data_IF_637230170284
#
_entry.id   IF_637230170284
#
_cell.length_a   1.000
_cell.length_b   1.000
_cell.length_c   1.000
_cell.angle_alpha   90.00
_cell.angle_beta   90.00
_cell.angle_gamma   90.00
#
_symmetry.space_group_name_H-M   'P 1'
#
loop_
_entity.id
_entity.type
_entity.pdbx_description
1 polymer ?
#
# COMPACT_ATOMS: atom_id res chain seq x y z
N UNK A 1 -12.07 -35.71 -25.47
CA UNK A 1 -12.47 -34.33 -25.78
C UNK A 1 -11.87 -33.68 -24.86
N UNK A 2 -11.16 -32.52 -25.42
CA UNK A 2 -10.32 -31.68 -24.81
C UNK A 2 -9.33 -31.76 -24.31
N UNK A 3 -8.08 -31.71 -24.79
CA UNK A 3 -6.57 -31.38 -24.75
C UNK A 3 -6.94 -29.91 -24.08
N UNK A 4 -6.87 -29.33 -23.05
CA UNK A 4 -6.36 -27.86 -22.57
C UNK A 4 -6.01 -27.74 -21.44
N UNK A 5 -4.73 -27.10 -20.82
CA UNK A 5 -4.39 -26.16 -19.96
C UNK A 5 -2.97 -26.85 -19.19
N UNK A 6 -2.29 -27.40 -19.97
CA UNK A 6 -0.39 -26.74 -19.96
C UNK A 6 0.21 -25.57 -19.85
N UNK A 7 -0.86 -24.65 -19.57
CA UNK A 7 -0.74 -22.97 -19.71
C UNK A 7 -1.30 -22.63 -18.97
N UNK A 8 -0.49 -23.10 -17.16
CA UNK A 8 -1.13 -22.28 -16.06
C UNK A 8 0.01 -20.97 -16.55
N UNK A 9 -0.40 -20.24 -16.96
CA UNK A 9 0.40 -19.30 -17.22
C UNK A 9 1.03 -18.88 -16.72
N UNK A 10 2.82 -18.30 -16.87
CA UNK A 10 3.68 -17.83 -16.19
C UNK A 10 3.13 -16.24 -15.64
N UNK A 11 2.36 -15.61 -16.51
CA UNK A 11 1.17 -14.54 -15.90
C UNK A 11 0.79 -15.10 -14.47
N UNK A 12 0.20 -16.06 -14.19
CA UNK A 12 -0.99 -16.57 -13.78
C UNK A 12 -0.12 -16.76 -12.38
N UNK A 13 1.11 -17.56 -12.41
CA UNK A 13 1.92 -17.62 -11.42
C UNK A 13 2.84 -16.70 -10.84
N UNK A 14 3.10 -15.49 -11.56
CA UNK A 14 3.54 -14.62 -11.53
C UNK A 14 2.79 -13.36 -10.41
N UNK A 15 1.55 -13.28 -10.68
CA UNK A 15 0.21 -12.86 -10.04
C UNK A 15 -0.25 -13.23 -8.96
N UNK A 16 -0.58 -14.82 -9.14
CA UNK A 16 -1.02 -15.24 -7.79
C UNK A 16 -0.28 -15.85 -7.10
N UNK A 17 1.46 -16.35 -7.40
CA UNK A 17 2.05 -16.90 -6.43
C UNK A 17 1.80 -18.83 -7.03
N UNK A 18 2.88 -19.49 -6.41
CA UNK A 18 2.59 -21.02 -6.70
C UNK A 18 1.40 -21.48 -6.16
N UNK A 19 0.05 -21.11 -6.04
CA UNK A 19 -0.78 -21.81 -4.97
C UNK A 19 -2.21 -21.83 -5.62
N UNK A 20 -2.94 -22.85 -5.17
CA UNK A 20 -4.25 -23.33 -5.31
C UNK A 20 -5.54 -21.70 -4.78
N UNK A 21 -6.37 -21.57 -5.59
CA UNK A 21 -7.17 -20.47 -4.95
C UNK A 21 -7.77 -21.02 -3.93
N UNK A 22 -8.16 -22.37 -3.38
CA UNK A 22 -8.45 -22.61 -1.70
C UNK A 22 -7.20 -22.90 -1.13
N UNK A 23 -7.34 -22.56 -0.09
CA UNK A 23 -6.61 -22.99 1.15
C UNK A 23 -7.22 -23.92 2.33
N UNK A 24 -6.98 -24.82 1.65
CA UNK A 24 -7.50 -26.20 2.45
C UNK A 24 -7.04 -26.46 4.49
N UNK A 25 -5.82 -25.89 4.07
CA UNK A 25 -4.65 -26.45 5.20
C UNK A 25 -4.75 -25.08 6.20
N UNK A 26 -4.66 -24.68 7.62
CA UNK A 26 -4.09 -23.54 8.26
C UNK A 26 -2.65 -23.42 7.77
N UNK A 27 -1.85 -24.30 7.34
CA UNK A 27 -0.45 -24.64 7.43
C UNK A 27 -0.51 -23.51 5.43
N UNK A 28 -0.87 -23.48 4.61
CA UNK A 28 -0.96 -23.25 3.37
C UNK A 28 -1.85 -21.70 3.70
N UNK A 29 -2.77 -22.04 4.50
CA UNK A 29 -3.16 -20.17 4.30
C UNK A 29 -2.01 -19.20 5.02
N UNK A 30 -0.94 -19.46 6.47
CA UNK A 30 -0.22 -18.81 6.41
C UNK A 30 1.13 -18.94 5.95
N UNK A 31 1.40 -20.05 5.05
CA UNK A 31 2.19 -19.90 3.82
C UNK A 31 1.88 -19.03 3.03
N UNK A 32 0.89 -18.99 2.01
CA UNK A 32 -0.03 -17.96 1.37
C UNK A 32 0.86 -16.62 1.84
N UNK A 33 -0.29 -16.04 3.06
CA UNK A 33 -0.29 -15.05 3.76
C UNK A 33 1.54 -14.18 4.24
N UNK A 34 2.30 -15.47 4.23
CA UNK A 34 3.87 -14.68 4.19
C UNK A 34 4.84 -14.10 2.78
N UNK A 35 3.77 -15.40 1.67
CA UNK A 35 4.19 -14.94 0.71
C UNK A 35 3.52 -13.83 0.05
N UNK A 36 2.16 -13.71 0.27
CA UNK A 36 2.00 -12.43 0.03
C UNK A 36 3.05 -10.77 0.63
N UNK A 37 2.81 -11.20 2.49
CA UNK A 37 4.05 -10.20 2.82
C UNK A 37 4.98 -9.87 2.04
N UNK A 38 6.22 -10.50 1.85
CA UNK A 38 7.13 -11.07 1.14
C UNK A 38 7.17 -10.23 -0.28
N UNK A 39 6.33 -10.66 -1.01
CA UNK A 39 6.06 -10.11 -2.18
C UNK A 39 5.81 -8.53 -2.16
N UNK A 40 4.64 -7.49 -1.75
CA UNK A 40 4.63 -6.67 -0.68
C UNK A 40 5.98 -5.43 -0.25
N UNK A 41 6.94 -6.58 0.39
CA UNK A 41 8.29 -5.78 0.38
C UNK A 41 9.25 -6.12 -0.34
N UNK A 42 9.40 -6.97 -1.96
CA UNK A 42 10.03 -6.78 -2.75
C UNK A 42 9.69 -6.30 -3.77
N UNK A 43 8.74 -5.61 -3.77
CA UNK A 43 7.74 -4.86 -4.95
C UNK A 43 8.15 -3.12 -4.32
N UNK A 44 7.61 -3.21 -3.02
CA UNK A 44 8.04 -1.49 -2.30
C UNK A 44 9.11 -1.28 -2.31
N UNK A 45 10.37 -2.02 -2.26
CA UNK A 45 12.15 -1.53 -2.52
C UNK A 45 11.89 -1.83 -4.24
N UNK A 46 11.38 -1.98 -4.75
CA UNK A 46 11.64 -1.91 -6.38
C UNK A 46 11.12 -0.47 -6.46
N UNK A 47 9.69 -0.44 -6.17
CA UNK A 47 8.99 1.08 -6.94
C UNK A 47 10.06 1.77 -5.87
N UNK A 48 10.62 1.91 -4.77
CA UNK A 48 11.31 3.04 -3.78
C UNK A 48 12.46 3.29 -4.62
N UNK A 49 13.36 2.11 -5.05
CA UNK A 49 14.84 2.31 -6.31
C UNK A 49 14.33 3.20 -7.60
N UNK A 50 12.74 2.33 -8.74
CA UNK A 50 12.75 3.22 -9.13
C UNK A 50 12.26 4.53 -9.72
N UNK A 51 11.12 5.09 -8.46
CA UNK A 51 10.97 6.39 -8.21
C UNK A 51 12.23 7.18 -7.92
N UNK A 52 13.35 6.73 -7.13
CA UNK A 52 14.53 7.50 -7.09
C UNK A 52 15.01 8.14 -8.02
N UNK A 53 15.25 6.81 -8.98
CA UNK A 53 15.97 6.86 -10.19
C UNK A 53 15.07 7.89 -11.21
N UNK A 54 13.75 7.82 -11.30
CA UNK A 54 13.26 8.68 -12.25
C UNK A 54 13.52 10.16 -11.37
N UNK A 55 13.20 10.30 -10.19
CA UNK A 55 13.43 11.51 -9.17
C UNK A 55 14.62 12.64 -9.87
N UNK A 56 15.68 11.53 -9.49
CA UNK A 56 17.27 12.20 -9.32
C UNK A 56 18.60 11.68 -10.43
N UNK A 57 18.01 10.90 -11.11
CA UNK A 57 19.01 10.22 -11.91
C UNK A 57 18.71 10.53 -13.50
N UNK A 58 17.28 10.31 -13.82
CA UNK A 58 16.74 10.14 -15.03
C UNK A 58 15.87 10.84 -15.25
N UNK A 59 15.27 11.62 -16.12
CA UNK A 59 14.45 12.23 -16.63
C UNK A 59 13.54 12.12 -18.26
N UNK A 60 12.94 10.66 -17.80
CA UNK A 60 12.47 10.33 -19.48
C UNK A 60 11.23 10.23 -19.00
N UNK A 61 10.33 10.61 -20.20
CA UNK A 61 8.67 10.30 -19.94
C UNK A 61 8.35 8.51 -20.19
N UNK A 62 8.97 8.07 -21.07
CA UNK A 62 9.13 6.70 -20.82
C UNK A 62 9.42 5.85 -19.70
N UNK A 63 10.29 6.48 -19.07
CA UNK A 63 10.41 5.10 -17.87
C UNK A 63 9.49 5.64 -16.24
N UNK A 64 9.03 7.38 -16.28
CA UNK A 64 7.98 7.27 -16.02
C UNK A 64 6.67 6.65 -16.33
N UNK A 65 6.23 6.00 -17.78
CA UNK A 65 5.07 5.70 -18.05
C UNK A 65 5.32 3.77 -17.53
N UNK A 66 6.97 3.41 -17.67
CA UNK A 66 7.22 2.22 -17.06
C UNK A 66 6.30 1.92 -15.44
N UNK A 67 7.41 3.07 -14.94
CA UNK A 67 7.16 3.08 -13.61
C UNK A 67 5.22 3.29 -13.00
N UNK A 68 4.94 4.35 -13.61
CA UNK A 68 3.39 4.37 -13.66
C UNK A 68 2.53 2.82 -13.73
N UNK A 69 2.97 2.24 -15.21
CA UNK A 69 2.56 0.88 -14.98
C UNK A 69 3.25 -0.11 -14.28
N UNK A 70 4.18 -0.03 -13.59
CA UNK A 70 4.59 -0.62 -12.45
C UNK A 70 3.24 -0.42 -11.22
N UNK A 71 3.32 0.26 -11.28
CA UNK A 71 2.21 0.55 -9.95
C UNK A 71 0.67 0.33 -10.06
N UNK A 72 -0.03 0.31 -11.20
CA UNK A 72 -0.89 -0.07 -11.91
C UNK A 72 -0.98 -1.61 -12.13
N UNK A 73 0.13 -2.41 -11.99
CA UNK A 73 0.63 -3.77 -12.39
C UNK A 73 0.20 -4.01 -10.86
N UNK A 74 0.85 -3.93 -9.73
CA UNK A 74 1.19 -3.94 -8.61
C UNK A 74 -0.39 -3.84 -7.64
N UNK A 75 -1.07 -2.62 -7.87
CA UNK A 75 -2.26 -2.51 -6.92
C UNK A 75 -3.18 -3.51 -7.34
N UNK A 76 -3.52 -4.02 -8.83
CA UNK A 76 -4.26 -4.68 -9.40
C UNK A 76 -3.66 -6.05 -8.77
N UNK A 77 -2.53 -6.47 -8.75
CA UNK A 77 -1.88 -7.67 -8.20
C UNK A 77 -2.62 -8.12 -6.36
N UNK A 78 -2.31 -6.89 -5.57
CA UNK A 78 -2.55 -6.80 -4.59
C UNK A 78 -4.00 -6.98 -4.39
N UNK A 79 -4.65 -6.40 -5.15
CA UNK A 79 -6.26 -6.56 -5.27
C UNK A 79 -6.80 -8.24 -5.14
N UNK A 80 -6.23 -8.77 -6.11
CA UNK A 80 -6.31 -10.32 -6.53
C UNK A 80 -5.69 -10.96 -5.71
N UNK A 81 -4.90 -10.62 -4.83
CA UNK A 81 -4.09 -11.10 -3.65
C UNK A 81 -4.90 -11.27 -2.38
N UNK A 82 -5.16 -10.05 -1.77
CA UNK A 82 -6.51 -10.06 -1.09
C UNK A 82 -7.87 -10.21 -1.03
N UNK A 83 -8.34 -10.64 -2.51
CA UNK A 83 -9.52 -11.60 -2.41
C UNK A 83 -9.14 -12.64 -2.36
N UNK A 84 -8.52 -13.41 -2.49
CA UNK A 84 -7.86 -14.69 -2.13
C UNK A 84 -7.84 -14.74 -0.62
N UNK A 85 -6.80 -14.10 0.35
CA UNK A 85 -6.79 -13.71 1.65
C UNK A 85 -8.63 -13.57 1.99
N UNK A 86 -9.19 -13.18 1.63
CA UNK A 86 -10.57 -12.15 2.24
C UNK A 86 -11.68 -14.22 2.27
N UNK A 87 -11.97 -14.56 0.64
CA UNK A 87 -12.16 -15.60 0.60
C UNK A 87 -11.24 -17.19 1.24
N UNK A 88 -10.53 -16.88 1.82
CA UNK A 88 -9.75 -17.92 2.64
C UNK A 88 -10.36 -17.43 4.14
N UNK A 89 -10.69 -16.50 4.46
CA UNK A 89 -11.06 -16.08 5.64
C UNK A 89 -10.02 -14.90 6.40
N UNK A 90 -9.31 -14.49 5.72
CA UNK A 90 -8.60 -13.02 6.70
C UNK A 90 -9.58 -11.96 6.61
N UNK A 91 -9.68 -11.25 7.72
CA UNK A 91 -10.26 -9.91 8.22
C UNK A 91 -9.81 -8.45 7.70
N UNK A 92 -9.53 -8.76 6.28
CA UNK A 92 -9.11 -7.77 5.43
C UNK A 92 -10.36 -6.35 6.09
N UNK A 93 -10.06 -5.24 6.23
CA UNK A 93 -10.93 -4.15 6.21
C UNK A 93 -11.31 -3.96 4.64
N UNK A 94 -12.50 -3.32 4.41
CA UNK A 94 -13.01 -2.98 3.36
C UNK A 94 -12.49 -1.94 2.82
N UNK A 95 -12.00 -0.97 3.41
CA UNK A 95 -11.20 0.49 3.45
C UNK A 95 -9.80 0.34 2.34
N UNK A 96 -9.17 -0.87 2.69
CA UNK A 96 -7.58 -1.08 2.23
C UNK A 96 -7.64 -2.23 1.02
N UNK A 97 -8.90 -2.50 0.64
CA UNK A 97 -9.22 -3.19 -0.92
C UNK A 97 -9.77 -2.06 -1.60
N UNK A 98 -10.85 -1.20 -1.32
CA UNK A 98 -11.26 0.29 -1.86
C UNK A 98 -9.83 0.66 -1.85
N UNK A 99 -8.77 1.20 -1.23
CA UNK A 99 -7.95 1.89 -1.61
C UNK A 99 -6.81 1.36 -2.51
N UNK A 100 -6.40 0.16 -2.71
CA UNK A 100 -6.04 -0.55 -4.04
C UNK A 100 -6.51 0.27 -5.35
N UNK A 101 -8.13 -0.48 -5.16
CA UNK A 101 -8.79 0.03 -6.45
C UNK A 101 -8.62 1.57 -6.93
N UNK A 102 -8.88 2.29 -5.87
CA UNK A 102 -8.64 3.79 -6.18
C UNK A 102 -7.11 4.39 -6.39
N UNK A 103 -5.98 3.54 -5.76
CA UNK A 103 -4.67 3.41 -6.45
C UNK A 103 -4.44 3.11 -7.48
N UNK A 104 -4.92 2.17 -7.88
CA UNK A 104 -4.73 1.66 -9.39
C UNK A 104 -5.51 2.53 -10.34
N UNK A 105 -6.34 3.29 -10.43
CA UNK A 105 -7.43 4.02 -10.88
C UNK A 105 -6.14 5.33 -11.10
N UNK A 106 -5.59 5.67 -9.78
CA UNK A 106 -4.95 7.07 -9.64
C UNK A 106 -3.58 6.91 -11.00
N UNK A 107 -2.81 6.04 -10.63
CA UNK A 107 -1.56 5.08 -12.04
C UNK A 107 -1.98 5.14 -12.80
N UNK A 108 -3.26 5.03 -13.74
CA UNK A 108 -3.60 4.65 -14.48
C UNK A 108 -3.72 5.53 -15.50
N UNK A 109 -4.77 7.12 -14.34
CA UNK A 109 -4.81 8.10 -14.57
C UNK A 109 -3.94 8.97 -15.15
N UNK A 110 -2.44 8.85 -14.21
CA UNK A 110 -0.97 9.17 -13.82
C UNK A 110 -0.46 8.49 -15.48
N UNK A 111 -0.42 7.38 -15.96
CA UNK A 111 0.23 7.09 -17.02
C UNK A 111 -0.36 7.37 -18.37
N UNK A 112 -1.92 7.92 -18.42
CA UNK A 112 -2.65 8.33 -19.81
C UNK A 112 -2.40 9.86 -19.51
N UNK A 113 -1.73 10.30 -18.89
CA UNK A 113 -1.70 12.35 -18.42
C UNK A 113 -0.60 12.43 -19.75
N UNK A 114 -0.76 13.13 -20.68
CA UNK A 114 -0.08 13.62 -22.19
C UNK A 114 1.24 14.34 -21.24
N UNK A 115 2.44 13.89 -21.59
CA UNK A 115 3.39 14.59 -21.72
C UNK A 115 2.89 16.50 -21.72
N UNK A 116 3.71 17.39 -21.31
CA UNK A 116 3.15 18.63 -21.18
C UNK A 116 3.32 19.67 -19.88
N UNK A 117 3.22 21.12 -20.40
CA UNK A 117 3.63 21.90 -19.31
C UNK A 117 2.90 21.46 -17.81
N UNK A 118 1.69 21.15 -17.75
CA UNK A 118 1.31 20.76 -16.51
C UNK A 118 1.55 19.36 -15.70
N UNK A 119 1.67 18.50 -16.67
CA UNK A 119 2.34 17.09 -16.67
C UNK A 119 3.63 17.12 -15.53
N UNK A 120 4.87 18.22 -16.40
CA UNK A 120 5.80 17.98 -15.89
C UNK A 120 6.05 19.14 -14.31
N UNK A 121 5.05 20.09 -14.37
CA UNK A 121 4.90 20.76 -13.09
C UNK A 121 4.42 20.11 -11.56
N UNK A 122 3.93 18.82 -11.96
CA UNK A 122 3.38 17.57 -10.93
C UNK A 122 4.31 16.60 -11.12
N UNK A 123 4.93 16.58 -12.02
CA UNK A 123 6.01 15.26 -12.00
C UNK A 123 6.62 15.35 -10.89
N UNK A 124 7.97 15.96 -10.33
CA UNK A 124 8.81 15.66 -9.19
C UNK A 124 7.48 16.07 -8.09
N UNK A 125 6.46 16.56 -7.66
CA UNK A 125 5.70 16.37 -6.47
C UNK A 125 5.11 14.72 -6.75
N UNK A 126 4.58 14.21 -7.50
CA UNK A 126 4.10 12.86 -8.02
C UNK A 126 5.53 11.54 -7.41
N UNK A 127 6.41 12.12 -7.91
CA UNK A 127 7.58 11.37 -7.89
C UNK A 127 8.80 11.31 -6.16
N UNK A 128 8.28 12.46 -5.89
CA UNK A 128 8.72 12.64 -4.21
C UNK A 128 7.44 11.62 -3.15
N UNK A 129 6.55 12.11 -3.72
CA UNK A 129 5.22 11.36 -2.89
C UNK A 129 5.31 9.96 -3.42
N UNK A 130 5.62 9.19 -3.98
CA UNK A 130 6.04 7.93 -4.42
C UNK A 130 7.29 7.09 -3.76
N UNK A 131 8.01 8.05 -3.52
CA UNK A 131 9.16 7.75 -2.70
C UNK A 131 9.24 7.49 -1.17
N UNK A 132 7.80 8.75 -0.67
CA UNK A 132 7.64 8.73 0.58
C UNK A 132 6.45 7.50 0.71
N UNK A 133 6.02 7.38 0.15
CA UNK A 133 4.81 6.26 0.05
C UNK A 133 5.44 4.92 -0.19
N UNK A 134 6.69 4.53 -0.71
CA UNK A 134 7.30 3.05 -0.20
C UNK A 134 7.79 3.11 0.59
N UNK A 135 8.82 4.48 1.61
CA UNK A 135 9.00 4.29 2.71
C UNK A 135 8.08 3.91 3.76
N UNK A 136 7.07 4.65 3.78
CA UNK A 136 5.53 4.13 4.54
C UNK A 136 5.50 2.53 4.71
N UNK A 137 5.22 2.26 3.31
CA UNK A 137 4.93 0.86 3.29
C UNK A 137 5.87 -0.19 4.01
N UNK A 138 7.06 0.25 3.94
CA UNK A 138 8.04 -0.28 4.43
C UNK A 138 7.93 -0.58 5.85
N UNK A 139 7.89 0.43 7.23
CA UNK A 139 7.29 1.37 8.44
C UNK A 139 5.87 0.50 8.61
N UNK A 140 4.64 0.27 7.86
CA UNK A 140 4.08 -0.38 8.00
C UNK A 140 3.85 -1.88 7.90
N UNK A 141 4.91 -2.19 7.03
CA UNK A 141 5.37 -3.73 7.08
C UNK A 141 6.30 -4.48 8.21
N UNK A 142 6.73 -3.13 9.20
CA UNK A 142 7.43 -4.08 9.87
C UNK A 142 6.65 -3.88 11.24
N UNK A 143 5.96 -3.08 11.47
CA UNK A 143 4.88 -2.60 12.19
C UNK A 143 3.89 -3.90 12.38
N UNK A 144 3.27 -4.18 11.28
CA UNK A 144 2.15 -5.15 11.05
C UNK A 144 3.08 -6.78 11.28
N UNK A 145 3.89 -7.10 10.95
CA UNK A 145 5.03 -8.61 10.63
C UNK A 145 5.34 -8.20 12.56
N UNK A 146 5.69 -7.38 13.30
CA UNK A 146 5.95 -7.84 14.16
C UNK A 146 4.28 -8.01 15.18
N UNK A 147 3.31 -6.98 14.63
CA UNK A 147 1.85 -7.79 15.48
C UNK A 147 1.61 -9.01 15.13
N UNK A 148 1.64 -9.47 13.77
CA UNK A 148 1.24 -10.67 13.42
C UNK A 148 2.15 -11.84 14.44
N UNK A 149 3.61 -11.50 14.04
CA UNK A 149 4.60 -12.76 15.21
C UNK A 149 4.01 -12.49 16.41
N UNK A 150 3.70 -11.86 17.15
CA UNK A 150 3.31 -11.01 19.10
C UNK A 150 1.74 -12.46 18.87
N UNK A 151 1.14 -12.19 17.99
CA UNK A 151 -0.33 -13.09 17.82
C UNK A 151 -0.20 -14.40 17.61
N UNK A 152 0.95 -14.66 16.71
CA UNK A 152 1.34 -15.98 16.78
C UNK A 152 2.24 -16.80 17.96
N UNK A 153 2.93 -15.95 18.37
CA UNK A 153 3.64 -16.18 19.43
C UNK A 153 2.72 -16.27 21.11
N UNK A 154 1.76 -15.43 20.88
CA UNK A 154 0.78 -15.78 22.33
C UNK A 154 -0.14 -17.20 21.99
N UNK A 155 -0.11 -17.35 20.36
CA UNK A 155 -0.68 -18.68 20.28
C UNK A 155 -0.13 -19.69 20.82
N UNK A 156 1.22 -19.91 20.45
CA UNK A 156 1.87 -21.07 20.40
C UNK A 156 3.08 -20.80 21.88
N UNK A 157 2.51 -20.73 23.15
CA UNK A 157 3.04 -20.51 24.12
C UNK A 157 4.75 -21.66 24.82
N UNK A 158 5.67 -20.83 24.52
CA UNK A 158 6.60 -20.99 24.98
C UNK A 158 7.35 -19.86 25.69
N UNK A 159 7.80 -19.86 26.86
CA UNK A 159 7.93 -18.89 27.93
C UNK A 159 9.55 -18.60 27.41
N UNK A 160 10.35 -17.67 26.63
CA UNK A 160 11.39 -17.23 26.29
C UNK A 160 11.70 -16.09 25.05
N UNK A 161 10.69 -14.94 25.77
CA UNK A 161 11.04 -13.58 24.80
C UNK A 161 12.03 -12.97 25.55
N UNK A 162 13.29 -12.67 24.45
CA UNK A 162 14.06 -11.49 24.71
C UNK A 162 13.60 -10.58 24.74
N UNK A 163 13.64 -9.46 26.03
CA UNK A 163 13.45 -8.68 26.77
C UNK A 163 14.23 -7.86 25.68
N UNK A 164 14.25 -7.24 24.31
CA UNK A 164 14.66 -6.25 23.35
C UNK A 164 13.90 -4.98 24.36
N UNK A 165 14.41 -4.20 25.12
CA UNK A 165 13.55 -3.01 25.44
C UNK A 165 14.68 -2.20 24.75
N UNK A 166 14.19 -1.08 25.06
CA UNK A 166 14.66 0.60 23.96
C UNK A 166 14.21 0.68 23.05
N UNK A 167 14.67 1.83 21.86
CA UNK A 167 14.33 2.63 20.74
C UNK A 167 13.59 1.31 19.73
N UNK A 168 14.50 0.43 19.76
CA UNK A 168 14.24 -0.44 18.35
C UNK A 168 12.33 -1.27 19.11
N UNK A 169 12.25 -1.24 20.26
CA UNK A 169 11.14 -2.12 20.98
C UNK A 169 10.16 -1.24 20.83
N UNK A 170 10.14 0.01 21.00
CA UNK A 170 9.30 1.25 20.60
C UNK A 170 8.73 1.45 19.35
N UNK A 171 9.96 1.74 17.92
CA UNK A 171 10.02 1.85 16.95
C UNK A 171 9.08 1.03 16.23
N UNK A 172 9.61 -0.76 16.81
CA UNK A 172 8.42 -1.78 16.18
C UNK A 172 7.67 -2.64 16.30
N UNK A 173 7.36 -2.04 17.97
CA UNK A 173 6.38 -2.48 18.27
C UNK A 173 4.58 -1.17 18.40
N UNK A 174 5.66 0.26 18.70
CA UNK A 174 4.36 1.23 18.85
C UNK A 174 3.87 1.30 17.94
N UNK A 175 2.18 1.56 17.87
CA UNK A 175 1.48 2.37 16.50
C UNK A 175 2.04 3.71 16.68
N UNK A 176 1.98 4.38 17.78
CA UNK A 176 2.79 5.58 18.31
C UNK A 176 3.73 6.06 17.47
N UNK A 177 4.73 5.25 17.07
CA UNK A 177 5.67 6.00 16.44
C UNK A 177 5.44 5.51 14.92
N UNK A 178 4.44 4.70 14.42
CA UNK A 178 4.42 5.09 13.26
C UNK A 178 3.16 6.17 12.23
N UNK A 179 2.25 6.24 13.40
CA UNK A 179 1.40 7.54 13.56
C UNK A 179 2.00 9.17 12.77
N UNK A 180 2.80 9.71 13.29
CA UNK A 180 3.58 10.62 12.55
C UNK A 180 3.59 10.58 11.13
N UNK A 181 4.13 9.63 10.70
CA UNK A 181 4.83 9.52 9.15
C UNK A 181 3.57 9.39 8.46
N UNK A 182 2.30 8.39 8.83
CA UNK A 182 1.28 8.05 8.52
C UNK A 182 0.63 9.50 8.07
N UNK A 183 0.52 10.24 9.05
CA UNK A 183 -0.24 11.44 8.81
C UNK A 183 0.15 12.10 8.06
N UNK A 184 1.68 11.89 7.78
CA UNK A 184 2.35 13.67 7.12
C UNK A 184 1.77 12.70 5.49
N UNK A 185 1.81 10.97 5.68
CA UNK A 185 1.72 11.21 4.12
C UNK A 185 0.11 11.09 3.54
N UNK A 186 -0.37 11.11 4.73
CA UNK A 186 -1.97 11.47 4.39
C UNK A 186 -1.97 12.96 4.14
N UNK A 187 -1.56 13.87 5.13
CA UNK A 187 -1.18 15.13 4.75
C UNK A 187 -0.67 15.62 3.00
N UNK A 188 0.12 15.04 3.00
CA UNK A 188 0.57 15.04 1.52
C UNK A 188 -0.40 14.33 0.34
N UNK A 189 -1.59 13.73 0.35
CA UNK A 189 -2.29 13.41 -0.44
C UNK A 189 -3.30 14.49 -0.23
N UNK A 190 -3.49 15.00 0.63
CA UNK A 190 -4.80 16.62 0.46
C UNK A 190 -3.87 17.82 -0.37
N UNK A 191 -2.42 17.80 -0.09
CA UNK A 191 -1.66 18.94 -0.17
C UNK A 191 -1.86 18.42 -1.80
N UNK A 192 -1.36 17.26 -2.32
CA UNK A 192 -1.33 16.59 -4.21
C UNK A 192 -3.05 16.99 -4.56
N UNK A 193 -3.80 17.03 -3.76
CA UNK A 193 -5.27 17.20 -4.31
C UNK A 193 -5.53 18.62 -4.42
N UNK A 194 -4.97 19.52 -3.48
CA UNK A 194 -4.75 20.57 -3.67
C UNK A 194 -4.81 21.32 -4.60
N UNK A 195 -3.40 21.11 -4.92
CA UNK A 195 -2.36 21.47 -6.19
C UNK A 195 -2.53 20.99 -7.39
N UNK A 196 -3.69 19.86 -7.41
CA UNK A 196 -3.93 19.83 -8.62
C UNK A 196 -4.89 20.52 -8.90
N UNK A 197 -6.63 20.73 -7.71
CA UNK A 197 -7.59 21.25 -8.15
C UNK A 197 -7.17 22.64 -8.89
N UNK A 198 -6.11 23.23 -7.91
CA UNK A 198 -5.63 24.54 -8.39
C UNK A 198 -4.89 24.83 -9.84
N UNK A 199 -4.07 23.75 -10.05
CA UNK A 199 -3.96 23.48 -11.67
C UNK A 199 -5.07 23.12 -12.61
N UNK A 200 -6.16 22.86 -12.37
CA UNK A 200 -7.19 22.15 -12.90
C UNK A 200 -8.10 23.68 -12.74
N UNK A 201 -7.61 25.10 -12.43
CA UNK A 201 -8.70 26.66 -12.90
C UNK A 201 -7.45 27.03 -13.51
N UNK A 202 -6.22 26.28 -13.46
CA UNK A 202 -5.74 27.20 -14.90
C UNK A 202 -6.54 27.48 -16.45
N UNK A 203 -6.69 28.92 -17.06
CA UNK A 203 -6.99 28.86 -18.52
C UNK A 203 -6.56 27.97 -19.74
N UNK A 204 -5.18 27.51 -19.07
CA UNK A 204 -4.37 25.95 -20.19
C UNK A 204 -4.64 24.69 -20.06
N UNK A 205 -5.23 24.72 -18.84
CA UNK A 205 -5.73 22.97 -18.39
C UNK A 205 -6.77 22.19 -19.31
N UNK A 206 -6.48 21.55 -20.19
CA UNK A 206 -7.25 20.95 -21.00
C UNK A 206 -7.12 19.66 -20.75
N UNK A 207 -6.81 19.21 -20.14
CA UNK A 207 -5.93 17.65 -19.63
C UNK A 207 -6.99 16.98 -18.40
N UNK A 208 -8.33 16.25 -18.50
CA UNK A 208 -9.33 16.06 -17.75
C UNK A 208 -8.42 15.29 -16.59
N UNK A 209 -7.44 13.82 -16.74
CA UNK A 209 -6.32 14.06 -15.90
C UNK A 209 -6.11 14.68 -14.24
N UNK A 210 -5.73 15.97 -14.42
CA UNK A 210 -5.37 17.06 -13.41
C UNK A 210 -6.57 16.57 -12.20
N UNK A 211 -7.84 16.92 -13.21
CA UNK A 211 -9.04 16.58 -11.66
C UNK A 211 -9.27 15.45 -11.44
N UNK A 212 -9.08 14.24 -12.18
CA UNK A 212 -9.28 12.55 -11.91
C UNK A 212 -8.35 12.56 -10.78
N UNK A 213 -7.41 13.05 -10.98
CA UNK A 213 -5.67 12.81 -10.22
C UNK A 213 -6.39 13.26 -8.69
N UNK A 214 -6.72 14.52 -8.75
CA UNK A 214 -6.86 15.63 -7.56
C UNK A 214 -8.11 15.14 -6.58
N UNK A 215 -9.48 14.50 -7.39
CA UNK A 215 -10.44 13.86 -6.63
C UNK A 215 -9.79 11.83 -6.25
N UNK A 216 -8.73 11.92 -6.71
CA UNK A 216 -9.06 10.36 -6.47
C UNK A 216 -8.00 10.62 -4.85
N UNK A 217 -6.42 11.55 -5.52
CA UNK A 217 -5.84 11.78 -3.97
C UNK A 217 -6.91 12.52 -2.54
N UNK A 218 -8.01 13.40 -2.98
CA UNK A 218 -9.03 13.60 -2.08
C UNK A 218 -9.55 12.26 -1.32
N UNK A 219 -9.74 11.23 -1.91
CA UNK A 219 -10.50 9.92 -1.60
C UNK A 219 -9.78 9.16 -0.70
N UNK A 220 -8.52 9.26 -1.16
CA UNK A 220 -7.39 8.40 -0.45
C UNK A 220 -7.19 9.22 1.03
N UNK A 221 -6.90 10.56 0.84
CA UNK A 221 -7.05 10.96 1.95
C UNK A 221 -7.99 10.57 2.92
N UNK A 222 -9.52 11.33 2.22
CA UNK A 222 -10.58 10.68 3.61
C UNK A 222 -10.40 9.78 4.01
N UNK A 223 -10.24 8.95 3.41
CA UNK A 223 -10.57 7.25 3.87
C UNK A 223 -9.05 7.10 4.69
N UNK A 224 -8.25 6.80 4.12
CA UNK A 224 -6.81 6.92 5.11
C UNK A 224 -6.69 7.53 6.82
N UNK A 225 -7.55 8.96 6.27
CA UNK A 225 -7.39 9.91 7.66
C UNK A 225 -8.38 8.80 8.94
N UNK A 226 -9.50 8.53 7.88
CA UNK A 226 -10.87 8.14 8.56
C UNK A 226 -10.74 7.01 9.56
N UNK A 227 -9.31 6.06 8.64
CA UNK A 227 -9.45 4.51 8.92
C UNK A 227 -8.55 5.00 10.06
N UNK A 228 -7.49 5.18 9.69
CA UNK A 228 -6.36 5.80 11.10
C UNK A 228 -7.13 6.15 12.67
N UNK A 229 -8.01 7.27 12.25
CA UNK A 229 -8.69 8.10 13.64
C UNK A 229 -9.38 6.78 14.19
N UNK A 230 -10.04 6.20 13.62
CA UNK A 230 -10.81 4.59 13.90
C UNK A 230 -10.19 3.47 14.62
N UNK A 231 -9.07 3.51 14.05
CA UNK A 231 -7.97 2.30 14.59
C UNK A 231 -7.47 3.00 15.93
N UNK A 232 -7.07 4.11 16.02
CA UNK A 232 -6.36 4.85 17.16
C UNK A 232 -7.36 5.23 18.00
N UNK A 233 -8.82 5.31 17.86
CA UNK A 233 -9.85 5.42 18.78
C UNK A 233 -10.10 3.92 19.20
N UNK A 234 -10.51 2.97 18.49
CA UNK A 234 -10.66 1.86 18.84
C UNK A 234 -9.18 0.90 20.06
N UNK A 235 -8.22 1.53 19.61
CA UNK A 235 -6.61 1.27 20.37
C UNK A 235 -6.90 1.44 22.16
N UNK A 236 -7.87 2.82 21.45
CA UNK A 236 -7.77 3.91 23.32
C UNK A 236 -8.65 3.29 24.08
N UNK A 237 -9.98 2.96 23.34
CA UNK A 237 -11.00 2.50 24.26
C UNK A 237 -10.85 0.91 24.75
N UNK A 238 -10.13 -0.01 24.00
CA UNK A 238 -9.79 -1.12 24.10
C UNK A 238 -8.71 -0.93 25.74
N UNK A 239 -7.49 0.33 25.59
CA UNK A 239 -6.56 0.23 26.15
C UNK A 239 -7.56 0.26 27.94
N UNK A 240 -8.26 1.62 27.68
CA UNK A 240 -8.73 2.05 29.12
C UNK A 240 -9.76 1.10 29.57
N UNK A 241 -10.64 0.50 28.91
CA UNK A 241 -11.13 -1.18 29.03
C UNK A 241 -10.05 -2.06 30.20
N UNK A 242 -9.51 -1.96 29.34
CA UNK A 242 -7.67 -3.04 30.26
C UNK A 242 -7.59 -2.21 31.70
N UNK A 243 -7.21 -0.97 31.61
CA UNK A 243 -7.27 -0.45 33.07
C UNK A 243 -8.28 -0.82 33.99
N UNK A 244 -9.49 -0.19 33.67
CA UNK A 244 -10.91 -0.65 34.53
C UNK A 244 -10.77 -1.86 34.72
N UNK A 245 -10.49 -3.07 34.42
CA UNK A 245 -10.70 -4.52 34.67
C UNK A 245 -9.52 -5.52 35.06
N UNK A 246 -8.10 -4.40 35.44
CA UNK A 246 -6.88 -4.67 36.70
C UNK A 246 -7.10 -4.15 38.01
#
# INVERSE_FOLDING_TARGET
QKQRRETDSLYLNLVLGNVNITLLNKQSKFAYKDEYEKFKLVLTVILFVFSFTCRFLLSYRVLDALFNFLLVWYYCTLTIRESILISNGSRIKGWWVFHHYVSTFLSGVMLTWPEGALYQMFRNQFLSYCLYQSFIQFLQYYYQSGCLYRLRALGERHNMDLTVEGFQSWMWRGLTFLLPFLFFYHFWQLYNSITLFRMFQLPECKEWQVFMCGCSYLVLFMGNVFTTLAVVYQKYMNNQDKSKNV
#
